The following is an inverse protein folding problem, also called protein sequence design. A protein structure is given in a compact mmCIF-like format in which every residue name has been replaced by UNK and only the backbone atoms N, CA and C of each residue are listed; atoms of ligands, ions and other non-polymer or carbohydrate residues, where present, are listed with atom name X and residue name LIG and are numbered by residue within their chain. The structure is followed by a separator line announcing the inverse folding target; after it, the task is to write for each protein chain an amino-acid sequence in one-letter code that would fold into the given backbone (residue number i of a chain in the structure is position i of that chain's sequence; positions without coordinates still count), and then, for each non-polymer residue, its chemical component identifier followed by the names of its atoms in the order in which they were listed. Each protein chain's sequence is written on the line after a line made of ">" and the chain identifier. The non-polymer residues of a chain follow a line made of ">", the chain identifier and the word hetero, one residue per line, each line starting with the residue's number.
data_IF_560789796033
#
_entry.id   IF_560789796033
#
_cell.length_a   1.000
_cell.length_b   1.000
_cell.length_c   1.000
_cell.angle_alpha   90.00
_cell.angle_beta   90.00
_cell.angle_gamma   90.00
#
_symmetry.space_group_name_H-M   'P 1'
#
loop_
_entity.id
_entity.type
_entity.pdbx_description
1 polymer ?
#
# COMPACT_ATOMS: atom_id res chain seq x y z
N UNK A 1 -29.54 -43.72 33.43
CA UNK A 1 -29.38 -42.69 32.01
C UNK A 1 -28.19 -42.03 32.35
N UNK A 2 -27.30 -41.67 31.20
CA UNK A 2 -26.28 -41.20 30.65
C UNK A 2 -24.99 -40.57 32.07
N UNK A 3 -23.83 -41.91 32.13
CA UNK A 3 -22.44 -41.41 32.55
C UNK A 3 -21.89 -40.69 31.65
N UNK A 4 -21.85 -39.24 31.83
CA UNK A 4 -20.86 -38.28 31.15
C UNK A 4 -19.55 -38.75 31.04
N UNK A 5 -18.85 -39.45 30.36
CA UNK A 5 -17.10 -39.18 30.22
C UNK A 5 -16.09 -38.79 30.47
N UNK A 6 -15.26 -39.50 30.98
CA UNK A 6 -14.09 -39.07 30.94
C UNK A 6 -12.78 -38.35 29.84
N UNK A 7 -12.29 -37.62 29.88
CA UNK A 7 -10.73 -37.15 29.02
C UNK A 7 -10.35 -35.65 29.66
N UNK A 8 -9.70 -35.27 30.94
CA UNK A 8 -8.07 -35.53 30.87
C UNK A 8 -7.48 -35.01 28.97
N UNK A 9 -7.20 -34.02 29.14
CA UNK A 9 -5.66 -33.92 28.33
C UNK A 9 -5.42 -31.97 28.86
N UNK A 10 -4.52 -32.57 30.22
CA UNK A 10 -3.46 -30.55 29.98
C UNK A 10 -2.61 -30.85 28.31
N UNK A 11 -2.64 -29.57 28.21
CA UNK A 11 -1.44 -29.26 27.31
C UNK A 11 -1.00 -28.50 27.55
N UNK A 12 -0.51 -28.04 28.82
CA UNK A 12 0.87 -26.84 28.61
C UNK A 12 2.06 -27.81 28.00
N UNK A 13 2.65 -26.42 27.07
CA UNK A 13 4.11 -26.14 26.66
C UNK A 13 3.57 -25.54 24.81
N UNK A 14 3.96 -24.54 24.40
CA UNK A 14 5.61 -24.10 24.83
C UNK A 14 5.84 -22.83 24.64
N UNK A 15 6.91 -23.19 25.85
CA UNK A 15 7.22 -21.70 25.89
C UNK A 15 8.82 -21.51 24.75
N UNK A 16 9.53 -20.83 24.17
CA UNK A 16 10.39 -20.96 22.72
C UNK A 16 10.15 -20.50 21.60
N UNK A 17 10.85 -19.53 21.68
CA UNK A 17 11.09 -18.82 20.33
C UNK A 17 10.84 -17.24 19.62
N UNK A 18 12.19 -16.38 20.11
CA UNK A 18 12.91 -15.64 19.09
C UNK A 18 11.95 -14.45 19.07
N UNK A 19 13.04 -13.11 19.56
CA UNK A 19 12.98 -12.41 18.85
C UNK A 19 12.39 -12.00 17.71
N UNK A 20 11.78 -11.22 17.14
CA UNK A 20 10.97 -9.76 16.69
C UNK A 20 10.66 -8.52 16.85
N UNK A 21 11.96 -7.91 17.70
CA UNK A 21 11.54 -6.98 17.71
C UNK A 21 10.85 -6.08 16.06
N UNK A 22 9.91 -5.61 15.82
CA UNK A 22 8.81 -5.82 15.06
C UNK A 22 9.74 -4.78 13.65
N UNK A 23 10.34 -5.27 12.89
CA UNK A 23 10.97 -4.36 12.14
C UNK A 23 9.91 -3.52 11.27
N UNK A 24 9.47 -2.92 11.54
CA UNK A 24 8.47 -1.69 10.98
C UNK A 24 8.68 -2.03 9.23
N UNK A 25 7.56 -2.40 8.57
CA UNK A 25 8.18 -2.12 7.23
C UNK A 25 8.37 -0.45 6.59
N UNK A 26 9.40 -0.46 6.32
CA UNK A 26 9.55 1.03 5.85
C UNK A 26 8.10 1.43 4.87
N UNK A 27 7.52 1.67 5.66
CA UNK A 27 6.51 2.55 5.31
C UNK A 27 6.53 3.09 3.88
N UNK A 28 6.57 2.41 3.11
CA UNK A 28 7.19 3.40 1.74
C UNK A 28 6.01 4.55 1.21
N UNK A 29 6.99 5.69 1.28
CA UNK A 29 6.04 6.38 1.14
C UNK A 29 5.18 6.82 -0.19
N UNK A 30 4.09 6.87 -0.18
CA UNK A 30 3.15 7.18 -1.34
C UNK A 30 2.60 8.16 -0.91
N UNK A 31 3.25 8.69 -2.32
CA UNK A 31 2.84 10.71 -2.81
C UNK A 31 1.86 10.85 -3.87
N UNK A 32 1.05 11.68 -3.74
CA UNK A 32 -0.09 11.74 -4.63
C UNK A 32 0.20 13.17 -5.06
N UNK A 33 0.50 13.28 -6.61
CA UNK A 33 0.64 14.55 -7.14
C UNK A 33 -0.53 14.70 -8.17
N UNK A 34 -0.78 16.22 -8.37
CA UNK A 34 -1.76 16.69 -9.41
C UNK A 34 -1.44 17.68 -10.29
N UNK A 35 -2.20 17.29 -11.53
CA UNK A 35 -1.70 18.12 -12.54
C UNK A 35 -2.46 18.82 -13.26
N UNK A 36 -2.43 19.90 -14.22
CA UNK A 36 -3.57 20.56 -15.23
C UNK A 36 -3.80 20.44 -16.13
N UNK A 37 -2.24 19.63 -16.75
CA UNK A 37 -2.02 19.00 -18.35
C UNK A 37 -1.34 17.74 -18.00
N UNK A 38 -1.50 17.23 -19.28
CA UNK A 38 -0.94 15.28 -19.41
C UNK A 38 0.48 16.13 -19.39
N UNK A 39 0.63 16.82 -20.23
CA UNK A 39 1.77 17.22 -21.03
C UNK A 39 2.95 17.35 -19.57
N UNK A 40 2.54 18.36 -18.64
CA UNK A 40 3.22 18.58 -17.23
C UNK A 40 3.44 17.16 -16.90
N UNK A 41 2.35 16.38 -16.54
CA UNK A 41 1.84 14.92 -15.89
C UNK A 41 3.40 14.37 -16.23
N UNK A 42 3.53 13.76 -17.38
CA UNK A 42 4.42 12.85 -18.08
C UNK A 42 5.40 13.43 -17.97
N UNK A 43 6.42 14.48 -18.19
CA UNK A 43 7.26 15.25 -18.00
C UNK A 43 7.83 14.70 -15.74
N UNK A 44 7.05 15.58 -15.11
CA UNK A 44 7.27 14.36 -14.02
C UNK A 44 7.38 13.56 -13.51
N UNK A 45 5.90 12.46 -14.17
CA UNK A 45 6.10 11.27 -14.35
C UNK A 45 7.95 10.81 -14.18
N UNK A 46 8.10 10.97 -15.71
CA UNK A 46 9.60 10.67 -16.32
C UNK A 46 10.97 10.85 -15.07
N UNK A 47 10.73 12.27 -14.75
CA UNK A 47 11.47 12.45 -13.44
C UNK A 47 11.62 11.65 -12.23
N UNK A 48 10.20 11.40 -11.71
CA UNK A 48 9.73 10.29 -10.40
C UNK A 48 10.17 9.03 -11.22
N UNK A 49 10.31 8.72 -12.45
CA UNK A 49 10.87 7.23 -12.84
C UNK A 49 12.20 6.80 -12.19
N UNK A 50 13.16 8.00 -12.15
CA UNK A 50 14.64 7.73 -11.79
C UNK A 50 14.80 7.53 -10.12
N UNK A 51 13.39 8.21 -9.27
CA UNK A 51 13.87 7.52 -8.08
C UNK A 51 12.79 7.07 -6.89
N UNK A 52 12.01 6.57 -7.78
CA UNK A 52 10.77 6.56 -7.19
C UNK A 52 9.95 5.62 -8.16
N UNK A 53 9.25 4.39 -7.45
CA UNK A 53 8.14 3.67 -8.28
C UNK A 53 6.87 4.53 -8.66
N UNK A 54 6.37 4.27 -10.40
CA UNK A 54 5.43 5.25 -10.83
C UNK A 54 4.29 4.19 -10.31
N UNK A 55 3.34 4.34 -9.47
CA UNK A 55 2.00 3.54 -9.04
C UNK A 55 0.51 3.71 -9.82
N UNK A 56 0.73 5.03 -10.19
CA UNK A 56 -0.31 5.44 -11.47
C UNK A 56 0.18 6.18 -12.47
N UNK A 57 0.69 6.10 -13.50
CA UNK A 57 0.87 7.08 -14.55
C UNK A 57 -0.49 7.98 -15.33
N UNK A 58 -0.29 9.06 -14.85
CA UNK A 58 -1.02 10.29 -15.05
C UNK A 58 -2.68 9.77 -15.36
N UNK A 59 -3.34 9.42 -14.55
CA UNK A 59 -4.50 9.13 -14.49
C UNK A 59 -5.96 10.26 -14.37
N UNK A 60 -6.30 10.21 -15.44
CA UNK A 60 -7.66 11.76 -14.90
C UNK A 60 -8.30 11.40 -13.98
N UNK A 61 -7.98 12.48 -13.27
CA UNK A 61 -8.52 12.52 -12.01
C UNK A 61 -10.05 13.60 -12.02
N UNK A 62 -10.07 14.61 -12.88
CA UNK A 62 -10.98 15.14 -12.94
C UNK A 62 -11.70 15.97 -14.45
N UNK A 63 -12.64 15.83 -14.91
CA UNK A 63 -13.25 16.38 -15.76
C UNK A 63 -14.36 17.60 -15.56
N UNK A 64 -14.13 18.78 -16.47
CA UNK A 64 -15.18 19.72 -17.03
C UNK A 64 -15.61 19.79 -18.04
N UNK A 65 -16.65 19.84 -18.51
CA UNK A 65 -17.43 19.55 -19.55
C UNK A 65 -17.53 18.76 -20.31
N UNK A 66 -16.75 17.27 -19.58
CA UNK A 66 -16.56 15.58 -20.47
C UNK A 66 -14.93 16.09 -20.72
N UNK A 67 -13.83 17.16 -20.50
CA UNK A 67 -12.83 17.54 -21.34
C UNK A 67 -12.12 17.06 -19.59
N UNK A 68 -11.17 16.25 -19.46
CA UNK A 68 -9.82 15.89 -18.97
C UNK A 68 -9.27 17.24 -18.16
N UNK A 69 -9.23 17.92 -17.04
CA UNK A 69 -8.75 18.80 -16.64
C UNK A 69 -7.61 18.90 -15.99
N UNK A 70 -7.76 17.79 -14.75
CA UNK A 70 -6.82 17.42 -13.38
C UNK A 70 -6.39 15.86 -13.85
N UNK A 71 -4.94 15.87 -13.75
CA UNK A 71 -3.88 14.27 -13.71
C UNK A 71 -3.64 14.27 -12.61
N UNK A 72 -4.12 12.81 -12.31
CA UNK A 72 -3.01 12.02 -10.89
C UNK A 72 -1.96 11.65 -11.41
N UNK A 73 -0.85 11.55 -10.65
CA UNK A 73 0.09 10.84 -10.41
C UNK A 73 0.39 10.62 -9.38
N UNK A 74 0.15 8.71 -9.50
CA UNK A 74 0.91 8.11 -7.53
C UNK A 74 2.54 7.86 -7.89
N UNK A 75 3.67 8.08 -7.06
CA UNK A 75 4.36 7.43 -7.20
C UNK A 75 4.69 6.82 -5.50
N UNK A 76 5.96 6.14 -5.51
CA UNK A 76 5.81 5.13 -3.95
C UNK A 76 7.41 5.40 -4.10
N UNK A 77 8.28 6.25 -2.66
CA UNK A 77 9.49 6.24 -2.61
C UNK A 77 9.99 5.50 -1.84
#
# INVERSE_FOLDING_TARGET
>A
MKRKSLKAAAVAAVAGGLLFAGIQPAQATQAVYYYESLGTCSQAADRYAQSATIEQFCTVDAYINGVPYRWRLMVNF
#
